data_IF_444430630810
#
_entry.id   IF_444430630810
#
_cell.length_a   1.000
_cell.length_b   1.000
_cell.length_c   1.000
_cell.angle_alpha   90.00
_cell.angle_beta   90.00
_cell.angle_gamma   90.00
#
_symmetry.space_group_name_H-M   'P 1'
#
loop_
_entity.id
_entity.type
_entity.pdbx_description
1 polymer ?
#
# COMPACT_ATOMS: atom_id res chain seq x y z
N UNK A 1 5.22 1.28 26.68
CA UNK A 1 5.18 2.99 26.11
C UNK A 1 5.59 2.60 24.40
N UNK A 2 5.02 2.63 23.65
CA UNK A 2 5.96 2.90 22.19
C UNK A 2 5.74 4.44 22.07
N UNK A 3 7.27 4.65 22.16
CA UNK A 3 7.85 5.69 21.51
C UNK A 3 8.40 5.81 20.08
N UNK A 4 8.08 5.84 19.46
CA UNK A 4 8.25 6.45 17.69
C UNK A 4 7.34 6.68 16.86
N UNK A 5 6.41 7.27 17.05
CA UNK A 5 5.69 7.59 15.74
C UNK A 5 6.30 8.55 14.65
N UNK A 6 6.89 8.48 13.61
CA UNK A 6 7.44 8.62 12.58
C UNK A 6 6.35 10.66 12.86
N UNK A 7 7.03 11.43 13.27
CA UNK A 7 6.81 12.36 13.92
C UNK A 7 6.41 13.20 12.16
N UNK A 8 6.22 12.84 11.50
CA UNK A 8 5.72 13.54 9.64
C UNK A 8 4.70 14.55 10.07
N UNK A 9 5.36 16.07 10.33
CA UNK A 9 4.56 16.74 9.95
C UNK A 9 3.87 17.24 8.58
N UNK A 10 2.63 17.91 8.60
CA UNK A 10 1.92 17.81 7.31
C UNK A 10 3.37 18.72 6.06
N UNK A 11 3.46 19.29 6.57
CA UNK A 11 4.28 20.40 5.61
C UNK A 11 5.94 19.61 5.06
N UNK A 12 6.23 18.43 6.07
CA UNK A 12 6.79 17.42 5.40
C UNK A 12 6.57 16.58 4.77
N UNK A 13 5.33 16.22 4.92
CA UNK A 13 4.22 15.11 3.54
C UNK A 13 3.93 16.02 2.50
N UNK A 14 3.55 16.83 2.68
CA UNK A 14 3.55 17.97 1.39
C UNK A 14 5.04 18.20 0.40
N UNK A 15 5.99 18.70 1.12
CA UNK A 15 7.23 19.04 0.57
C UNK A 15 7.92 17.14 -0.03
N UNK A 16 7.54 15.81 0.78
CA UNK A 16 8.54 15.23 0.76
C UNK A 16 7.63 14.51 -1.25
N UNK A 17 5.91 14.44 -1.07
CA UNK A 17 5.42 14.22 -2.13
C UNK A 17 5.56 15.38 -3.38
N UNK A 18 6.01 16.64 -3.07
CA UNK A 18 6.24 17.43 -3.89
C UNK A 18 7.71 16.93 -4.72
N UNK A 19 8.46 16.82 -3.56
CA UNK A 19 10.02 16.27 -4.58
C UNK A 19 10.10 15.05 -5.02
N UNK A 20 9.00 13.73 -4.50
CA UNK A 20 9.03 12.58 -5.21
C UNK A 20 8.57 13.17 -6.90
N UNK A 21 7.44 13.79 -6.70
CA UNK A 21 6.55 14.24 -8.21
C UNK A 21 7.86 14.69 -9.17
N UNK A 22 8.21 15.78 -8.58
CA UNK A 22 9.26 16.46 -9.17
C UNK A 22 10.70 15.58 -9.91
N UNK A 23 11.10 14.64 -8.75
CA UNK A 23 12.02 13.56 -9.63
C UNK A 23 11.10 12.77 -10.58
N UNK A 24 10.44 12.46 -10.93
CA UNK A 24 9.75 11.59 -11.60
C UNK A 24 9.53 10.31 -11.06
N UNK A 25 9.72 10.46 -9.47
CA UNK A 25 9.45 9.25 -9.12
C UNK A 25 8.15 8.81 -8.29
N UNK A 26 7.32 9.30 -8.31
CA UNK A 26 5.96 9.85 -8.26
C UNK A 26 4.55 10.33 -9.46
N UNK A 27 3.94 9.51 -9.77
CA UNK A 27 2.66 10.17 -11.05
C UNK A 27 2.08 11.57 -10.18
N UNK A 28 1.63 12.37 -10.92
CA UNK A 28 0.46 13.07 -10.52
C UNK A 28 -0.47 12.75 -9.60
N UNK A 29 -1.25 11.24 -10.26
CA UNK A 29 -2.23 10.22 -9.67
C UNK A 29 -1.71 9.68 -8.01
N UNK A 30 -0.59 9.50 -8.34
CA UNK A 30 -0.33 8.64 -6.86
C UNK A 30 0.02 9.63 -5.35
N UNK A 31 0.08 11.26 -5.87
CA UNK A 31 0.03 12.33 -5.00
C UNK A 31 -0.90 12.69 -5.04
N UNK A 32 -1.75 12.38 -5.90
CA UNK A 32 -3.43 13.16 -5.34
C UNK A 32 -4.34 11.54 -4.37
N UNK A 33 -3.41 10.42 -4.59
CA UNK A 33 -3.81 9.43 -3.93
C UNK A 33 -4.00 9.28 -2.54
N UNK A 34 -2.42 9.98 -2.09
CA UNK A 34 -2.12 10.08 -0.81
C UNK A 34 -2.94 10.94 -0.04
N UNK A 35 -3.00 12.00 -1.11
CA UNK A 35 -3.48 13.68 0.08
C UNK A 35 -5.12 12.67 -0.14
N UNK A 36 -5.82 11.70 -0.88
CA UNK A 36 -7.01 11.63 -0.89
C UNK A 36 -6.95 10.95 0.80
N UNK A 37 -6.23 9.48 1.01
CA UNK A 37 -5.79 8.67 2.14
C UNK A 37 -5.77 9.50 3.34
N UNK A 38 -5.12 10.80 3.11
CA UNK A 38 -4.81 11.53 4.40
C UNK A 38 -6.03 12.36 4.73
N UNK A 39 -7.06 12.76 3.43
CA UNK A 39 -8.28 13.11 3.92
C UNK A 39 -9.31 12.27 3.99
N UNK A 40 -9.18 10.92 3.89
CA UNK A 40 -10.30 10.38 4.35
C UNK A 40 -10.36 9.38 5.75
N UNK A 41 -9.30 9.47 6.14
CA UNK A 41 -8.75 9.10 7.61
C UNK A 41 -9.05 9.93 8.42
N UNK A 42 -9.79 9.55 9.52
CA UNK A 42 -9.86 10.29 10.72
C UNK A 42 -8.91 9.95 11.87
N UNK A 43 -8.43 9.45 11.13
CA UNK A 43 -7.14 9.58 12.49
C UNK A 43 -5.80 10.46 12.62
N UNK A 44 -5.47 10.85 13.79
CA UNK A 44 -4.41 11.74 13.67
C UNK A 44 -3.02 11.64 12.64
N UNK A 45 -2.39 13.07 12.73
CA UNK A 45 -1.29 13.30 11.93
C UNK A 45 -0.50 12.11 12.11
N UNK A 46 -0.08 11.46 12.68
CA UNK A 46 0.99 10.48 13.40
C UNK A 46 0.80 9.02 12.88
N UNK A 47 -0.66 8.57 12.39
CA UNK A 47 -0.93 7.57 11.91
C UNK A 47 -1.22 7.92 10.06
N UNK A 48 -2.11 8.99 10.02
CA UNK A 48 -2.66 9.02 8.71
C UNK A 48 -1.63 9.24 7.40
N UNK A 49 -0.60 10.17 7.92
CA UNK A 49 0.29 10.99 7.23
C UNK A 49 1.05 9.44 6.56
N UNK A 50 1.95 8.91 7.40
CA UNK A 50 2.51 7.55 7.74
C UNK A 50 2.21 6.66 5.98
N UNK A 51 0.84 6.80 6.70
CA UNK A 51 -0.49 5.65 5.77
C UNK A 51 -0.04 5.97 3.96
N UNK A 52 -0.91 7.42 4.25
CA UNK A 52 -1.04 8.26 3.00
C UNK A 52 0.22 7.93 2.41
N UNK A 53 1.58 8.07 2.60
CA UNK A 53 2.67 7.69 2.08
C UNK A 53 3.01 6.23 1.26
N UNK A 54 2.09 5.54 2.56
CA UNK A 54 2.07 3.93 2.19
C UNK A 54 1.80 3.80 0.99
N UNK A 55 0.24 4.71 0.73
CA UNK A 55 -0.85 4.34 -0.38
C UNK A 55 0.10 5.33 -1.37
N UNK A 56 0.60 6.20 -1.67
CA UNK A 56 1.47 6.74 -2.81
C UNK A 56 2.51 5.57 -3.43
N UNK A 57 3.15 4.85 -2.15
CA UNK A 57 3.98 3.92 -2.33
C UNK A 57 3.54 2.72 -3.20
N UNK A 58 2.45 2.39 -2.80
CA UNK A 58 1.16 1.14 -3.48
C UNK A 58 1.11 1.14 -4.41
N UNK A 59 0.42 2.45 -4.73
CA UNK A 59 -0.14 3.13 -5.94
C UNK A 59 1.41 3.26 -6.91
N UNK A 60 2.34 3.99 -6.69
CA UNK A 60 3.24 3.98 -7.62
C UNK A 60 3.79 2.57 -7.57
N UNK A 61 3.96 1.92 -7.08
CA UNK A 61 3.87 0.34 -7.55
C UNK A 61 3.70 -0.37 -8.12
N UNK A 62 2.11 0.06 -9.14
CA UNK A 62 1.94 -0.36 -10.17
C UNK A 62 2.32 0.00 -11.29
N UNK A 63 3.38 1.19 -11.40
CA UNK A 63 3.54 1.53 -12.70
C UNK A 63 4.85 0.95 -12.96
N UNK A 64 5.46 0.38 -11.83
CA UNK A 64 6.42 -0.87 -11.70
C UNK A 64 6.46 -2.35 -11.86
N UNK A 65 5.29 -2.75 -12.41
CA UNK A 65 4.47 -3.84 -12.79
C UNK A 65 4.17 -4.53 -10.59
N UNK A 66 5.00 -4.48 -10.22
CA UNK A 66 4.12 -4.83 -8.65
C UNK A 66 3.28 -4.61 -8.53
N UNK A 67 2.56 -5.47 -7.78
CA UNK A 67 1.25 -5.96 -7.69
C UNK A 67 0.82 -5.36 -5.89
N UNK A 68 2.04 -4.87 -5.19
CA UNK A 68 1.97 -4.07 -3.64
C UNK A 68 3.30 -3.75 -3.20
N UNK A 69 3.01 -3.77 -2.19
CA UNK A 69 4.54 -3.09 -1.43
C UNK A 69 5.15 -3.92 -0.53
N UNK A 70 6.00 -4.50 -0.35
CA UNK A 70 6.59 -5.46 0.73
C UNK A 70 7.64 -4.96 1.95
N UNK A 71 6.67 -4.62 2.42
CA UNK A 71 7.25 -3.87 3.88
C UNK A 71 8.39 -4.49 5.08
N UNK A 72 8.74 -5.63 4.24
CA UNK A 72 10.07 -6.60 4.89
C UNK A 72 11.05 -5.96 4.12
N UNK A 73 11.00 -5.49 2.72
CA UNK A 73 11.78 -4.48 1.87
C UNK A 73 12.51 -3.16 2.13
N UNK A 74 13.46 -2.83 1.15
CA UNK A 74 14.01 -1.16 0.99
C UNK A 74 12.41 -0.67 0.75
N UNK A 75 12.48 0.69 1.10
CA UNK A 75 11.33 1.28 0.59
C UNK A 75 11.79 2.50 -0.68
N UNK A 76 10.79 2.55 -1.26
CA UNK A 76 10.81 3.48 -2.56
C UNK A 76 12.36 4.85 -1.87
N UNK A 77 13.16 4.90 -2.96
CA UNK A 77 14.37 5.84 -2.64
C UNK A 77 13.71 7.39 -2.11
N UNK A 78 12.84 7.74 -2.56
CA UNK A 78 12.22 8.76 -2.45
C UNK A 78 11.57 9.42 -1.09
N UNK A 79 11.38 8.20 -0.18
CA UNK A 79 10.52 8.15 0.97
C UNK A 79 11.76 7.93 1.61
N UNK A 80 11.89 9.42 2.55
CA UNK A 80 12.66 9.25 3.79
C UNK A 80 12.61 9.21 4.81
N UNK A 81 12.93 8.59 5.65
CA UNK A 81 12.63 8.46 7.28
C UNK A 81 11.78 7.30 7.43
N UNK A 82 11.59 6.53 6.70
CA UNK A 82 11.04 5.35 6.80
C UNK A 82 11.51 4.07 8.08
N UNK A 83 10.56 4.58 8.61
CA UNK A 83 10.77 3.35 9.69
C UNK A 83 9.31 2.07 9.88
N UNK A 84 10.18 0.51 9.35
CA UNK A 84 9.18 -0.25 9.26
C UNK A 84 8.01 -0.88 9.96
N UNK A 85 8.34 -0.58 10.69
CA UNK A 85 7.91 -0.97 12.71
C UNK A 85 7.00 -0.16 13.14
N UNK A 86 7.43 1.49 12.55
CA UNK A 86 6.50 2.26 12.85
C UNK A 86 5.56 2.47 12.05
N UNK A 87 5.85 1.74 10.66
CA UNK A 87 4.53 2.32 9.56
C UNK A 87 3.86 0.75 10.08
N UNK A 88 4.44 -0.37 10.84
CA UNK A 88 3.36 -1.61 11.08
C UNK A 88 2.43 -1.18 11.84
N UNK A 89 2.71 -0.13 12.86
CA UNK A 89 2.01 0.36 14.11
C UNK A 89 0.76 1.28 13.26
N UNK A 90 1.42 2.19 12.65
CA UNK A 90 0.31 3.38 11.84
C UNK A 90 -0.91 2.56 10.72
N UNK A 91 -0.06 1.83 10.16
CA UNK A 91 -1.38 0.59 9.49
C UNK A 91 -2.22 -0.09 10.13
N UNK A 92 -1.45 -0.78 11.13
CA UNK A 92 -2.81 -1.44 12.20
C UNK A 92 -3.64 -0.47 12.52
N UNK A 93 -3.14 0.56 12.98
CA UNK A 93 -4.64 1.66 13.85
C UNK A 93 -5.03 2.43 12.73
N UNK A 94 -5.11 2.49 11.27
CA UNK A 94 -5.75 3.02 10.54
C UNK A 94 -7.25 2.90 10.02
N UNK A 95 -7.92 3.15 9.79
CA UNK A 95 -9.51 3.29 9.22
C UNK A 95 -9.13 2.95 8.13
N UNK A 96 -8.27 3.70 6.88
CA UNK A 96 -8.46 3.52 5.73
C UNK A 96 -7.42 2.17 5.01
N UNK A 97 -7.05 1.09 6.03
CA UNK A 97 -6.45 -0.10 5.83
C UNK A 97 -7.21 -0.96 6.22
N UNK A 98 -7.57 -1.77 6.05
CA UNK A 98 -8.31 -3.03 5.84
C UNK A 98 -7.69 -4.51 5.66
N UNK A 99 -8.55 -5.62 6.01
CA UNK A 99 -7.83 -7.19 5.92
C UNK A 99 -8.55 -7.46 4.27
N UNK A 100 -8.36 -8.73 3.93
CA UNK A 100 -8.33 -9.36 2.67
C UNK A 100 -10.09 -9.51 3.04
N UNK A 101 -10.77 -8.56 1.55
CA UNK A 101 -11.99 -8.61 1.71
C UNK A 101 -12.95 -7.37 2.35
N UNK A 102 -11.96 -6.70 2.80
CA UNK A 102 -12.32 -5.53 3.43
C UNK A 102 -12.80 -4.71 1.95
N UNK A 103 -13.90 -3.46 1.85
CA UNK A 103 -14.18 -2.18 0.83
C UNK A 103 -13.10 -0.97 1.58
N UNK A 104 -12.25 -1.04 2.38
CA UNK A 104 -11.08 0.00 2.02
C UNK A 104 -10.11 -0.19 1.52
N UNK A 105 -9.31 1.20 0.97
CA UNK A 105 -8.64 1.37 -0.11
C UNK A 105 -7.56 1.02 -0.19
N UNK A 106 -6.75 0.53 1.17
CA UNK A 106 -5.70 0.08 1.24
C UNK A 106 -5.73 -1.38 1.99
N UNK A 107 -5.59 -2.31 1.46
CA UNK A 107 -5.41 -4.09 2.51
C UNK A 107 -3.90 -4.21 2.70
N UNK A 108 -4.15 -4.75 3.89
CA UNK A 108 -2.62 -5.59 5.12
C UNK A 108 -2.95 -6.93 4.67
N UNK A 109 -1.64 -7.47 4.70
CA UNK A 109 -1.79 -9.05 4.24
C UNK A 109 -0.15 -9.67 4.88
N UNK A 110 -0.08 -9.78 6.10
CA UNK A 110 1.31 -9.89 6.60
C UNK A 110 2.18 -8.48 6.29
N UNK A 111 3.51 -8.67 5.74
CA UNK A 111 4.18 -7.72 4.85
C UNK A 111 3.95 -6.92 4.11
N UNK A 112 2.67 -7.31 2.83
CA UNK A 112 2.44 -6.73 2.09
C UNK A 112 1.07 -5.94 1.93
N UNK A 113 1.40 -4.67 1.69
CA UNK A 113 0.75 -3.51 1.42
C UNK A 113 0.19 -3.75 -0.43
N UNK A 114 -1.26 -3.46 -0.28
CA UNK A 114 -1.76 -3.39 -1.31
C UNK A 114 -2.78 -2.34 -0.88
N UNK A 115 -3.19 -1.97 -3.23
CA UNK A 115 -4.43 -1.44 -3.37
C UNK A 115 -5.50 -2.26 -3.32
N UNK A 116 -6.83 -1.93 -2.33
CA UNK A 116 -8.06 -2.72 -2.81
C UNK A 116 -8.49 -3.63 -4.10
N UNK A 117 -7.89 -2.73 -5.32
CA UNK A 117 -8.31 -3.26 -6.45
C UNK A 117 -7.43 -4.68 -6.54
N UNK A 118 -6.13 -4.63 -6.58
CA UNK A 118 -5.16 -5.38 -7.20
C UNK A 118 -4.91 -6.57 -5.85
N UNK A 119 -5.18 -6.53 -4.34
CA UNK A 119 -5.45 -7.28 -3.76
C UNK A 119 -6.65 -8.57 -4.28
N UNK A 120 -8.11 -7.83 -4.18
CA UNK A 120 -9.40 -8.81 -5.49
C UNK A 120 -8.61 -9.55 -6.65
N UNK A 121 -7.51 -8.45 -7.45
CA UNK A 121 -7.56 -9.45 -8.64
C UNK A 121 -6.21 -10.48 -8.46
N UNK A 122 -5.90 -9.92 -7.56
CA UNK A 122 -4.36 -11.53 -6.70
C UNK A 122 -5.30 -12.55 -6.23
N UNK A 123 -6.26 -11.85 -5.84
CA UNK A 123 -7.04 -13.61 -5.29
C UNK A 123 -8.28 -14.18 -6.14
N UNK A 124 -8.59 -13.43 -7.12
CA UNK A 124 -9.48 -14.29 -8.22
C UNK A 124 -8.29 -14.48 -9.09
N UNK A 125 -7.47 -14.41 -9.32
CA UNK A 125 -6.25 -15.46 -9.75
C UNK A 125 -6.29 -16.34 -9.26
N UNK A 126 -5.77 -16.69 -8.30
CA UNK A 126 -5.35 -17.76 -7.28
C UNK A 126 -6.65 -18.66 -7.02
N UNK A 127 -7.67 -18.17 -6.74
CA UNK A 127 -9.05 -19.42 -6.27
C UNK A 127 -8.96 -19.78 -7.83
N UNK A 128 -8.94 -18.71 -9.17
CA UNK A 128 -8.98 -19.78 -10.53
C UNK A 128 -7.53 -20.83 -10.95
N UNK A 129 -6.55 -20.28 -10.28
CA UNK A 129 -5.67 -21.54 -10.32
C UNK A 129 -5.77 -22.51 -9.92
N UNK A 130 -6.12 -22.62 -8.38
CA UNK A 130 -6.44 -23.88 -7.47
C UNK A 130 -7.65 -24.45 -8.00
N UNK A 131 -8.72 -23.90 -9.09
CA UNK A 131 -9.90 -24.67 -9.55
C UNK A 131 -9.15 -25.39 -10.74
N UNK A 132 -8.63 -24.86 -11.27
CA UNK A 132 -7.73 -25.61 -12.68
C UNK A 132 -6.93 -26.34 -12.16
N UNK A 133 -6.24 -26.49 -11.18
CA UNK A 133 -5.18 -27.33 -10.26
C UNK A 133 -6.07 -28.54 -9.72
N UNK A 134 -7.44 -28.68 -9.21
CA UNK A 134 -8.48 -29.11 -8.83
C UNK A 134 -9.29 -30.25 -9.92
N UNK A 135 -9.29 -29.36 -11.33
CA UNK A 135 -9.77 -30.08 -12.45
C UNK A 135 -8.67 -31.43 -12.84
N UNK A 136 -8.86 -32.43 -12.85
CA UNK A 136 -8.09 -33.33 -13.79
C UNK A 136 -8.09 -32.99 -15.02
N UNK A 137 -7.39 -32.11 -15.45
CA UNK A 137 -7.21 -32.20 -16.80
C UNK A 137 -7.02 -33.45 -17.53
N UNK A 138 -8.38 -33.57 -18.66
CA UNK A 138 -8.90 -34.94 -18.97
C UNK A 138 -7.53 -34.82 -20.31
N UNK A 139 -6.65 -34.84 -20.35
CA UNK A 139 -6.15 -35.59 -21.82
C UNK A 139 -6.92 -36.48 -22.01
N UNK A 140 -7.97 -36.13 -23.34
CA UNK A 140 -8.19 -36.88 -23.83
C UNK A 140 -7.47 -37.20 -25.29
N UNK A 141 -6.64 -38.12 -24.81
CA UNK A 141 -5.56 -38.98 -26.15
C UNK A 141 -6.84 -39.67 -27.07
N UNK A 142 -5.89 -39.70 -28.35
CA UNK A 142 -6.46 -39.05 -29.35
C UNK A 142 -7.86 -39.68 -30.00
#
# INVERSE_FOLDING_TARGET
MPEAALALSRDDFEALLGAARENGQLSALDVQFARALARWSCCDDDVRLPVALAGAAASSALGGQDICIDLGREPPSWWTGYDPDALRESLAASDVVGDTGSALPLVLEGDRLYLQIMARRERLIAERMLAMAGEKIDYAEP
#
